data_IF_546015546526
#
_entry.id   IF_546015546526
#
_cell.length_a   1.000
_cell.length_b   1.000
_cell.length_c   1.000
_cell.angle_alpha   90.00
_cell.angle_beta   90.00
_cell.angle_gamma   90.00
#
_symmetry.space_group_name_H-M   'P 1'
#
loop_
_entity.id
_entity.type
_entity.pdbx_description
1 polymer ?
#
# COMPACT_ATOMS: atom_id res chain seq x y z
N UNK A 1 -24.72 1.40 9.12
CA UNK A 1 -23.42 0.98 9.62
C UNK A 1 -22.50 0.66 8.37
N UNK A 2 -22.18 1.35 7.39
CA UNK A 2 -20.65 1.13 6.30
C UNK A 2 -19.75 0.60 7.36
N UNK A 3 -19.36 -0.18 7.48
CA UNK A 3 -17.99 -0.15 7.95
C UNK A 3 -16.52 0.26 6.89
N UNK A 4 -15.79 1.00 7.59
CA UNK A 4 -14.74 1.62 7.40
C UNK A 4 -14.94 1.44 5.72
N UNK A 5 -14.57 2.23 4.44
CA UNK A 5 -13.95 2.25 3.12
C UNK A 5 -12.69 1.93 2.45
N UNK A 6 -12.08 1.18 3.13
CA UNK A 6 -10.72 0.53 3.40
C UNK A 6 -10.58 -0.03 1.89
N UNK A 7 -9.23 0.10 1.51
CA UNK A 7 -9.10 -0.77 0.11
C UNK A 7 -7.54 -1.33 0.05
N UNK A 8 -8.10 -2.76 -0.21
CA UNK A 8 -7.13 -3.30 -0.02
C UNK A 8 -6.32 -2.96 -1.93
N UNK A 9 -4.89 -2.92 -1.53
CA UNK A 9 -3.54 -2.75 -2.38
C UNK A 9 -3.12 -3.63 -2.62
N UNK A 10 -3.38 -4.90 -1.81
CA UNK A 10 -2.14 -5.83 -2.41
C UNK A 10 -1.24 -6.15 -1.21
N UNK A 11 -0.01 -6.96 -1.21
CA UNK A 11 0.53 -6.78 -0.15
C UNK A 11 2.05 -6.33 -0.61
N UNK A 12 2.85 -5.94 0.58
CA UNK A 12 4.79 -5.75 0.51
C UNK A 12 5.52 -6.57 -0.36
N UNK A 13 6.40 -6.20 -0.63
CA UNK A 13 7.69 -7.22 -1.41
C UNK A 13 8.42 -7.67 -0.38
N UNK A 14 8.29 -7.09 0.73
CA UNK A 14 9.16 -7.64 2.03
C UNK A 14 10.43 -7.39 1.88
N UNK A 15 10.97 -6.07 1.31
CA UNK A 15 12.15 -5.49 1.01
C UNK A 15 12.32 -4.19 2.29
N UNK A 16 13.65 -4.29 2.63
CA UNK A 16 14.10 -3.55 3.44
C UNK A 16 13.97 -2.06 2.45
N UNK A 17 14.04 -0.94 3.36
CA UNK A 17 13.77 0.51 2.99
C UNK A 17 15.02 0.89 2.04
N UNK A 18 16.35 0.57 2.70
CA UNK A 18 17.41 0.94 1.98
C UNK A 18 18.34 -0.53 1.08
N UNK A 19 17.54 -1.77 0.91
CA UNK A 19 17.24 -2.57 0.38
C UNK A 19 17.69 -2.16 -1.40
N UNK A 20 19.46 -3.00 -1.68
CA UNK A 20 19.39 -2.37 -2.70
C UNK A 20 19.65 -3.88 -4.10
N UNK A 21 19.72 -5.20 -3.43
CA UNK A 21 20.20 -6.16 -4.17
C UNK A 21 19.03 -6.99 -4.30
N UNK A 22 17.64 -6.08 -4.24
CA UNK A 22 16.28 -7.02 -4.73
C UNK A 22 16.39 -8.16 -3.73
N UNK A 23 16.90 -8.21 -2.90
CA UNK A 23 16.52 -9.50 -1.79
C UNK A 23 15.12 -9.18 -1.17
N UNK A 24 14.17 -10.12 -0.62
CA UNK A 24 13.08 -10.27 0.01
C UNK A 24 13.26 -10.97 1.55
N UNK A 25 14.19 -9.75 2.14
CA UNK A 25 14.21 -10.01 3.67
C UNK A 25 13.69 -10.12 4.81
N UNK A 26 12.23 -9.21 4.48
CA UNK A 26 11.29 -9.13 5.38
C UNK A 26 10.20 -9.75 5.11
N UNK A 27 9.18 -9.69 6.25
CA UNK A 27 7.82 -10.47 5.90
C UNK A 27 7.09 -9.49 5.15
N UNK A 28 6.15 -10.40 4.27
CA UNK A 28 5.37 -9.55 3.33
C UNK A 28 3.78 -9.04 3.70
N UNK A 29 3.30 -8.01 3.77
CA UNK A 29 2.44 -7.08 4.49
C UNK A 29 1.35 -6.91 3.88
N UNK A 30 -0.10 -7.20 4.24
CA UNK A 30 -1.05 -6.28 2.92
C UNK A 30 -1.20 -5.23 3.34
N UNK A 31 -1.31 -4.28 2.39
CA UNK A 31 -1.24 -2.78 2.49
C UNK A 31 -3.18 -2.58 2.39
N UNK A 32 -3.94 -1.65 3.16
CA UNK A 32 -5.05 -0.93 3.20
C UNK A 32 -4.83 0.24 3.36
N UNK A 33 -5.72 0.72 2.61
CA UNK A 33 -5.61 2.26 2.24
C UNK A 33 -7.24 2.84 2.57
N UNK A 34 -7.04 3.91 3.16
CA UNK A 34 -8.37 4.93 3.80
C UNK A 34 -7.96 6.03 2.31
N UNK A 35 -8.83 6.30 1.71
CA UNK A 35 -8.94 7.39 0.23
C UNK A 35 -9.48 8.69 1.35
N UNK A 36 -8.51 9.82 1.49
CA UNK A 36 -8.97 11.40 1.94
C UNK A 36 -9.94 11.92 1.59
N UNK A 37 -9.75 11.71 0.04
CA UNK A 37 -10.48 12.42 -0.46
C UNK A 37 -11.39 11.58 -1.84
N UNK A 38 -12.35 11.61 -2.68
CA UNK A 38 -12.95 11.05 -3.40
C UNK A 38 -12.02 10.65 -4.79
N UNK A 39 -11.01 11.72 -5.26
CA UNK A 39 -10.53 12.20 -5.91
C UNK A 39 -9.23 11.81 -5.78
N UNK A 40 -8.71 10.71 -5.18
CA UNK A 40 -7.09 10.49 -4.72
C UNK A 40 -6.38 9.59 -5.74
N UNK A 41 -7.22 9.19 -6.76
CA UNK A 41 -6.62 8.46 -7.81
C UNK A 41 -5.68 9.37 -8.61
N UNK A 42 -6.53 11.01 -9.37
CA UNK A 42 -6.26 11.42 -10.30
C UNK A 42 -5.13 12.17 -9.09
N UNK A 43 -4.94 12.06 -7.99
CA UNK A 43 -3.74 12.99 -7.07
C UNK A 43 -2.93 12.37 -7.22
N UNK A 44 -2.76 10.73 -7.16
CA UNK A 44 -1.64 10.68 -6.85
C UNK A 44 -0.99 9.73 -8.23
N UNK A 45 -1.30 9.74 -9.37
CA UNK A 45 -1.14 9.66 -10.80
C UNK A 45 -0.75 10.75 -11.36
N UNK A 46 -0.32 11.31 -10.93
CA UNK A 46 0.24 12.76 -11.09
C UNK A 46 2.34 12.78 -11.51
#
# INVERSE_FOLDING_TARGET
YKAANWICLGKTKGRGKLEKQHKTLLPKKTIWIYPLTRNYRRLLCR
#
